data_IF_295683380885
#
_entry.id   IF_295683380885
#
_cell.length_a   1.000
_cell.length_b   1.000
_cell.length_c   1.000
_cell.angle_alpha   90.00
_cell.angle_beta   90.00
_cell.angle_gamma   90.00
#
_symmetry.space_group_name_H-M   'P 1'
#
loop_
_entity.id
_entity.type
_entity.pdbx_description
1 polymer ?
#
# COMPACT_ATOMS: atom_id res chain seq x y z
N UNK A 1 14.80 -82.65 -26.97
CA UNK A 1 14.20 -81.21 -27.93
C UNK A 1 15.17 -80.15 -27.38
N UNK A 2 16.30 -79.98 -27.65
CA UNK A 2 17.30 -78.87 -27.24
C UNK A 2 17.69 -77.62 -28.28
N UNK A 3 17.12 -76.87 -28.44
CA UNK A 3 16.97 -75.40 -29.16
C UNK A 3 17.94 -74.67 -28.24
N UNK A 4 19.04 -74.30 -29.16
CA UNK A 4 20.19 -73.97 -29.00
C UNK A 4 19.87 -72.22 -28.92
N UNK A 5 19.63 -71.74 -28.26
CA UNK A 5 19.52 -70.08 -28.37
C UNK A 5 20.54 -69.39 -29.19
N UNK A 6 20.50 -68.64 -30.42
CA UNK A 6 21.31 -68.05 -31.04
C UNK A 6 21.75 -67.05 -30.45
N UNK A 7 23.07 -66.79 -30.17
CA UNK A 7 23.58 -65.59 -29.20
C UNK A 7 23.64 -64.36 -29.97
N UNK A 8 23.01 -62.88 -29.86
CA UNK A 8 22.46 -61.68 -30.28
C UNK A 8 23.89 -61.61 -30.35
N UNK A 9 23.62 -60.86 -31.62
CA UNK A 9 24.87 -60.02 -32.22
C UNK A 9 25.42 -58.65 -31.95
N UNK A 10 26.65 -58.56 -31.21
CA UNK A 10 27.22 -57.80 -30.75
C UNK A 10 26.68 -56.09 -31.34
N UNK A 11 26.14 -56.16 -32.55
CA UNK A 11 25.79 -54.89 -33.28
C UNK A 11 24.55 -54.84 -32.68
N UNK A 12 23.27 -55.82 -32.79
CA UNK A 12 21.77 -55.81 -32.08
C UNK A 12 22.05 -55.42 -30.48
N UNK A 13 22.99 -55.67 -29.55
CA UNK A 13 23.29 -55.01 -28.35
C UNK A 13 23.91 -53.85 -28.67
N UNK A 14 24.17 -53.21 -29.11
CA UNK A 14 24.80 -51.59 -29.15
C UNK A 14 23.80 -51.24 -29.75
N UNK A 15 22.53 -51.30 -30.93
CA UNK A 15 21.51 -51.02 -31.10
C UNK A 15 20.71 -50.47 -30.14
N UNK A 16 20.20 -51.87 -29.25
CA UNK A 16 19.61 -51.71 -28.21
C UNK A 16 19.68 -50.65 -26.90
N UNK A 17 21.33 -50.44 -26.62
CA UNK A 17 21.58 -49.66 -25.86
C UNK A 17 21.81 -48.64 -26.27
N UNK A 18 21.92 -47.99 -27.24
CA UNK A 18 21.45 -46.83 -28.21
C UNK A 18 20.01 -45.79 -28.12
N UNK A 19 19.31 -47.03 -28.71
CA UNK A 19 18.15 -46.91 -28.88
C UNK A 19 17.52 -46.57 -27.49
N UNK A 20 18.28 -47.77 -26.18
CA UNK A 20 17.25 -46.90 -24.97
C UNK A 20 18.11 -45.61 -23.99
N UNK A 21 19.55 -45.73 -24.33
CA UNK A 21 20.13 -44.12 -24.36
C UNK A 21 19.27 -43.02 -25.05
N UNK A 22 18.56 -43.06 -26.25
CA UNK A 22 17.98 -41.98 -27.23
C UNK A 22 16.61 -42.22 -26.28
N UNK A 23 16.16 -42.97 -25.95
CA UNK A 23 15.32 -43.01 -25.14
C UNK A 23 14.62 -42.34 -23.90
N UNK A 24 15.56 -42.51 -23.15
CA UNK A 24 15.88 -42.47 -21.80
C UNK A 24 17.01 -41.13 -21.59
N UNK A 25 17.45 -40.07 -22.23
CA UNK A 25 17.95 -39.08 -22.61
C UNK A 25 16.80 -37.91 -22.52
N UNK A 26 16.77 -37.13 -21.17
CA UNK A 26 16.41 -35.78 -21.66
C UNK A 26 15.72 -35.40 -21.15
N UNK A 27 15.02 -35.63 -19.62
CA UNK A 27 14.35 -34.42 -19.20
C UNK A 27 14.24 -34.72 -17.75
N UNK A 28 15.07 -34.87 -17.07
CA UNK A 28 15.32 -34.93 -15.51
C UNK A 28 14.45 -33.29 -15.14
N UNK A 29 14.47 -32.72 -15.71
CA UNK A 29 14.02 -31.09 -15.53
C UNK A 29 12.38 -31.15 -15.59
N UNK A 30 11.30 -32.19 -16.12
CA UNK A 30 10.45 -32.27 -16.67
C UNK A 30 9.72 -33.42 -15.82
N UNK A 31 10.08 -34.33 -15.15
CA UNK A 31 9.54 -35.43 -14.39
C UNK A 31 9.30 -35.93 -12.75
N UNK A 32 9.50 -34.29 -12.66
CA UNK A 32 8.89 -33.77 -11.07
C UNK A 32 7.77 -32.88 -11.26
N UNK A 33 7.43 -32.26 -12.37
CA UNK A 33 6.24 -31.23 -12.78
C UNK A 33 6.86 -29.86 -12.01
N UNK A 34 7.97 -29.77 -11.55
CA UNK A 34 8.92 -28.66 -10.91
C UNK A 34 9.77 -28.17 -11.24
N UNK A 35 9.81 -26.70 -11.78
CA UNK A 35 11.49 -26.08 -12.30
C UNK A 35 11.08 -25.34 -11.06
N UNK A 36 12.59 -25.69 -9.99
CA UNK A 36 12.88 -24.81 -9.16
C UNK A 36 13.82 -23.39 -9.14
N UNK A 37 14.13 -22.84 -8.70
CA UNK A 37 15.20 -21.38 -9.13
C UNK A 37 16.71 -21.99 -8.87
N UNK A 38 16.73 -23.03 -8.93
CA UNK A 38 18.20 -23.99 -9.35
C UNK A 38 18.79 -23.99 -10.60
N UNK A 39 17.56 -24.01 -11.30
CA UNK A 39 17.15 -24.54 -12.92
C UNK A 39 17.03 -23.50 -13.84
N UNK A 40 16.92 -21.96 -12.71
CA UNK A 40 16.78 -21.02 -13.42
C UNK A 40 17.84 -19.99 -12.98
N UNK A 41 18.40 -19.32 -14.46
CA UNK A 41 19.46 -18.86 -14.11
C UNK A 41 19.08 -17.09 -14.02
N UNK A 42 19.74 -16.51 -13.12
CA UNK A 42 19.50 -14.99 -13.17
C UNK A 42 19.56 -14.56 -14.18
N UNK A 43 18.22 -13.42 -14.26
CA UNK A 43 17.84 -12.44 -15.31
C UNK A 43 17.91 -13.04 -16.43
N UNK A 44 17.21 -14.17 -16.70
CA UNK A 44 16.68 -14.54 -17.73
C UNK A 44 15.41 -14.56 -18.02
N UNK A 45 14.10 -14.38 -16.91
CA UNK A 45 12.93 -14.14 -17.22
C UNK A 45 12.38 -12.72 -17.03
N UNK A 46 12.23 -12.14 -18.29
CA UNK A 46 11.65 -11.42 -18.63
C UNK A 46 9.71 -10.90 -18.73
N UNK A 47 9.51 -9.89 -18.91
CA UNK A 47 8.34 -9.26 -18.66
C UNK A 47 7.12 -10.50 -19.86
N UNK A 48 7.75 -10.60 -20.71
CA UNK A 48 6.87 -11.30 -21.67
C UNK A 48 6.87 -12.93 -20.82
N UNK A 49 7.65 -13.36 -20.52
CA UNK A 49 7.92 -14.92 -19.74
C UNK A 49 6.57 -15.09 -18.37
N UNK A 50 5.87 -13.94 -18.29
CA UNK A 50 5.05 -13.85 -17.21
C UNK A 50 3.74 -13.39 -17.87
N UNK A 51 2.93 -14.08 -17.72
CA UNK A 51 1.33 -13.62 -17.91
C UNK A 51 1.10 -12.43 -17.12
N UNK A 52 0.10 -11.50 -17.96
CA UNK A 52 -0.17 -10.55 -17.17
C UNK A 52 -1.38 -11.11 -16.29
N UNK A 53 -1.61 -9.68 -15.24
CA UNK A 53 -2.33 -10.18 -14.06
C UNK A 53 -2.01 -11.26 -13.35
N UNK A 54 -0.88 -12.28 -13.47
CA UNK A 54 -1.12 -13.54 -13.05
C UNK A 54 0.11 -13.02 -11.45
N UNK A 55 0.74 -12.50 -11.01
CA UNK A 55 1.74 -11.76 -10.34
C UNK A 55 0.49 -11.64 -9.01
N UNK A 56 0.94 -11.97 -7.61
CA UNK A 56 0.13 -11.74 -6.38
C UNK A 56 0.73 -10.95 -5.36
N UNK A 57 0.58 -10.47 -4.55
CA UNK A 57 1.19 -9.64 -3.49
C UNK A 57 2.53 -10.87 -2.80
N UNK A 58 2.15 -12.04 -2.57
CA UNK A 58 3.24 -12.79 -2.01
C UNK A 58 4.08 -13.53 -2.98
N UNK A 59 4.10 -12.92 -4.23
CA UNK A 59 5.77 -13.83 -4.79
C UNK A 59 6.75 -12.44 -4.87
N UNK A 60 6.23 -11.54 -4.54
CA UNK A 60 6.93 -10.36 -3.97
C UNK A 60 7.90 -10.07 -2.64
N UNK A 61 8.94 -10.19 -2.43
CA UNK A 61 9.89 -9.90 -1.78
C UNK A 61 9.08 -8.49 -0.70
N UNK A 62 8.35 -8.52 0.64
CA UNK A 62 8.03 -7.19 1.43
C UNK A 62 9.62 -6.58 1.47
N UNK A 63 8.87 -5.18 0.58
CA UNK A 63 9.42 -4.11 0.08
C UNK A 63 11.03 -4.30 -0.61
N UNK A 64 10.73 -5.39 -1.35
CA UNK A 64 11.86 -5.95 -2.33
C UNK A 64 11.97 -4.67 -3.69
N UNK A 65 10.82 -3.71 -4.09
CA UNK A 65 10.76 -3.10 -4.67
C UNK A 65 11.19 -1.94 -4.51
N UNK A 66 12.11 -1.05 -4.94
CA UNK A 66 12.78 -0.03 -4.89
C UNK A 66 12.17 1.14 -5.70
N UNK A 67 11.91 2.65 -5.09
CA UNK A 67 11.37 3.94 -5.55
C UNK A 67 11.11 3.57 -7.11
N UNK A 68 12.27 3.43 -7.93
CA UNK A 68 12.86 3.45 -9.61
C UNK A 68 11.87 2.51 -10.17
N UNK A 69 12.07 0.87 -9.42
CA UNK A 69 11.17 -0.35 -9.85
C UNK A 69 9.72 -0.26 -10.29
N UNK A 70 9.24 0.85 -9.65
CA UNK A 70 7.14 1.13 -9.71
C UNK A 70 7.40 2.72 -10.59
N UNK A 71 6.96 2.59 -11.47
CA UNK A 71 6.57 3.79 -12.65
C UNK A 71 4.96 4.32 -11.53
N UNK A 72 5.53 5.34 -10.55
CA UNK A 72 4.64 5.83 -10.24
C UNK A 72 3.37 6.69 -10.54
N UNK A 73 3.63 7.26 -11.60
CA UNK A 73 2.90 8.65 -12.70
C UNK A 73 1.86 7.84 -13.33
N UNK A 74 2.00 6.27 -13.14
CA UNK A 74 1.12 5.00 -13.71
C UNK A 74 -0.18 4.61 -12.55
N UNK A 75 -0.01 5.61 -11.55
CA UNK A 75 -0.68 4.95 -10.57
C UNK A 75 -1.39 5.83 -10.33
N UNK A 76 -3.14 5.44 -10.35
CA UNK A 76 -3.92 6.06 -9.67
C UNK A 76 -3.59 6.61 -8.24
N UNK A 77 -5.07 7.26 -7.48
CA UNK A 77 -4.96 7.61 -6.63
C UNK A 77 -5.33 5.80 -5.16
N UNK A 78 -4.38 5.99 -4.31
CA UNK A 78 -4.04 5.10 -3.51
C UNK A 78 -5.22 5.23 -2.27
N UNK A 79 -6.29 4.35 -2.55
CA UNK A 79 -7.26 4.61 -1.64
C UNK A 79 -6.67 4.74 -0.07
N UNK A 80 -5.59 3.78 0.18
CA UNK A 80 -5.40 3.79 2.14
C UNK A 80 -3.61 3.39 1.52
N UNK A 81 -3.01 5.19 1.71
CA UNK A 81 -1.35 5.11 1.95
C UNK A 81 -1.51 5.34 3.75
N UNK A 82 -1.00 4.51 4.21
CA UNK A 82 -0.91 4.89 5.88
C UNK A 82 -0.51 6.26 6.26
N UNK A 83 0.05 6.57 4.84
CA UNK A 83 1.01 8.12 4.81
C UNK A 83 -0.02 8.72 4.41
N UNK A 84 -1.35 8.97 3.96
CA UNK A 84 -2.02 9.89 3.51
C UNK A 84 -3.21 10.66 4.23
N UNK A 85 -2.35 11.79 4.78
CA UNK A 85 -2.98 12.74 5.41
C UNK A 85 -4.60 12.56 6.18
N UNK A 86 -4.47 12.11 7.36
CA UNK A 86 -5.38 12.48 7.46
C UNK A 86 -6.11 13.77 7.66
N UNK A 87 -7.46 13.98 7.12
CA UNK A 87 -8.25 15.41 6.78
C UNK A 87 -9.46 15.55 7.27
N UNK A 88 -9.87 17.07 8.14
CA UNK A 88 -11.11 17.13 8.81
C UNK A 88 -11.52 18.54 8.31
N UNK A 89 -13.08 18.43 7.89
CA UNK A 89 -13.28 19.87 7.41
C UNK A 89 -14.40 19.78 8.40
N UNK A 90 -14.58 20.71 9.38
CA UNK A 90 -15.22 20.75 10.41
C UNK A 90 -16.08 22.41 10.61
N UNK A 91 -17.36 22.10 10.70
CA UNK A 91 -18.10 23.72 10.34
C UNK A 91 -18.20 24.41 11.54
N UNK A 92 -18.63 25.50 11.88
CA UNK A 92 -18.90 26.68 13.24
C UNK A 92 -19.49 25.81 14.08
N UNK A 93 -20.57 24.81 14.06
CA UNK A 93 -21.40 24.41 14.51
C UNK A 93 -20.18 23.00 15.39
N UNK A 94 -19.29 22.20 15.34
CA UNK A 94 -18.48 21.31 15.60
C UNK A 94 -18.34 20.05 14.97
N UNK A 95 -19.46 20.19 13.68
CA UNK A 95 -20.27 18.85 13.11
C UNK A 95 -18.58 18.34 12.01
N UNK A 96 -18.15 17.48 11.06
CA UNK A 96 -17.55 17.15 10.42
C UNK A 96 -18.20 17.05 9.11
N UNK A 97 -17.83 17.60 8.25
CA UNK A 97 -18.79 18.29 6.75
C UNK A 97 -18.12 16.98 5.92
N UNK A 98 -16.63 17.03 5.80
CA UNK A 98 -15.92 16.15 5.22
C UNK A 98 -14.77 15.34 6.09
N UNK A 99 -14.13 13.87 5.54
CA UNK A 99 -13.32 13.83 6.09
C UNK A 99 -12.46 12.39 5.41
N UNK A 100 -10.51 12.38 6.22
CA UNK A 100 -10.22 11.07 5.60
C UNK A 100 -9.53 10.92 6.72
N UNK A 101 -9.55 9.48 7.11
CA UNK A 101 -9.25 8.67 7.70
C UNK A 101 -10.02 8.68 9.25
N UNK A 102 -11.33 8.84 9.20
CA UNK A 102 -12.08 8.44 10.04
C UNK A 102 -12.05 9.74 11.34
N UNK A 103 -11.91 10.32 11.00
CA UNK A 103 -11.96 11.64 12.05
C UNK A 103 -13.56 12.17 12.53
N UNK A 104 -13.60 12.36 14.00
CA UNK A 104 -14.42 12.78 14.78
C UNK A 104 -14.43 14.32 15.06
N UNK A 105 -15.21 14.96 15.20
CA UNK A 105 -15.05 16.46 15.24
C UNK A 105 -16.52 17.00 16.34
N UNK A 106 -15.97 17.17 17.58
CA UNK A 106 -17.43 18.14 19.04
C UNK A 106 -16.65 19.44 18.94
N UNK A 107 -17.60 19.86 19.27
CA UNK A 107 -17.10 21.35 20.03
C UNK A 107 -17.38 21.42 21.35
N UNK A 108 -16.08 22.25 22.02
CA UNK A 108 -15.78 21.50 23.55
C UNK A 108 -16.34 23.07 24.37
N UNK A 109 -16.09 24.15 23.59
CA UNK A 109 -16.74 25.42 23.90
C UNK A 109 -17.09 26.28 22.68
N UNK A 110 -16.88 27.73 23.07
CA UNK A 110 -17.02 28.66 22.37
C UNK A 110 -15.44 28.66 21.80
N UNK A 111 -15.45 28.78 20.46
CA UNK A 111 -14.04 28.97 19.58
C UNK A 111 -13.21 27.33 19.74
N UNK A 112 -13.81 26.78 20.04
CA UNK A 112 -13.00 25.54 20.85
C UNK A 112 -13.58 23.91 20.22
N UNK A 113 -12.77 23.35 19.92
CA UNK A 113 -12.81 22.33 18.88
C UNK A 113 -12.43 20.71 19.67
N UNK A 114 -12.52 19.85 19.56
CA UNK A 114 -12.02 18.59 19.64
C UNK A 114 -11.99 17.52 18.31
N UNK A 115 -10.71 17.62 17.46
CA UNK A 115 -11.23 16.96 16.52
C UNK A 115 -10.31 15.35 16.89
N UNK A 116 -11.27 14.23 16.79
CA UNK A 116 -10.46 12.75 17.16
C UNK A 116 -10.11 11.56 16.42
N UNK A 117 -9.15 11.64 16.09
CA UNK A 117 -8.90 10.27 14.81
C UNK A 117 -9.10 8.72 15.54
N UNK A 118 -9.10 7.48 14.76
CA UNK A 118 -9.09 6.15 14.85
C UNK A 118 -7.60 5.92 15.81
N UNK A 119 -6.75 6.28 15.68
CA UNK A 119 -4.97 6.36 15.96
C UNK A 119 -4.31 7.06 16.88
N UNK A 120 -3.45 6.73 17.45
CA UNK A 120 -2.22 7.38 18.19
C UNK A 120 -1.82 8.78 16.96
N UNK A 121 -1.87 9.98 17.31
CA UNK A 121 -1.41 11.08 16.52
C UNK A 121 -0.35 12.24 16.99
N UNK A 122 0.37 11.99 18.51
CA UNK A 122 1.09 12.66 19.22
C UNK A 122 2.83 12.79 18.12
N UNK A 123 3.12 12.11 17.02
CA UNK A 123 3.81 11.85 16.36
C UNK A 123 3.97 12.74 15.23
N UNK A 124 2.88 13.38 14.95
CA UNK A 124 2.17 14.05 13.92
C UNK A 124 2.16 15.52 13.61
N UNK A 125 2.36 16.49 12.36
CA UNK A 125 2.07 17.13 12.22
C UNK A 125 0.63 17.75 12.15
N UNK A 126 0.23 18.78 12.83
CA UNK A 126 -0.99 19.42 12.68
C UNK A 126 -1.23 20.72 12.08
N UNK A 127 -1.26 20.76 10.86
CA UNK A 127 -1.93 21.88 9.57
C UNK A 127 -3.62 22.30 9.58
N UNK A 128 -3.74 23.28 10.29
CA UNK A 128 -5.20 24.27 9.71
C UNK A 128 -5.22 25.30 9.68
N UNK A 129 -5.96 25.34 8.70
CA UNK A 129 -6.57 26.67 8.10
C UNK A 129 -8.09 26.96 7.97
N UNK A 130 -8.57 27.98 8.93
CA UNK A 130 -9.90 28.88 8.09
C UNK A 130 -10.37 28.76 7.05
N UNK A 131 -11.26 28.07 7.09
CA UNK A 131 -11.85 27.85 5.71
C UNK A 131 -13.53 27.51 5.50
N UNK A 132 -13.99 27.63 4.58
CA UNK A 132 -15.69 27.88 4.03
C UNK A 132 -15.98 25.87 4.08
N UNK A 133 -17.52 25.85 4.28
CA UNK A 133 -17.67 24.37 4.13
C UNK A 133 -18.01 23.96 2.69
N UNK A 134 -18.17 25.32 2.03
CA UNK A 134 -18.19 25.17 0.33
C UNK A 134 -17.12 26.54 -0.40
N UNK A 135 -18.24 26.89 -1.25
CA UNK A 135 -17.53 27.79 -1.86
C UNK A 135 -18.41 29.22 -1.51
N UNK A 136 -18.34 29.55 0.11
CA UNK A 136 -19.41 31.07 0.40
C UNK A 136 -18.09 32.01 0.44
N UNK A 137 -16.80 31.78 0.44
CA UNK A 137 -15.32 32.52 0.95
C UNK A 137 -14.88 32.95 2.48
N UNK A 138 -14.18 32.19 2.87
CA UNK A 138 -14.28 32.28 4.69
C UNK A 138 -13.81 33.81 5.01
N UNK A 139 -14.47 33.67 6.22
CA UNK A 139 -14.04 34.70 6.48
C UNK A 139 -12.82 34.55 7.25
N UNK A 140 -11.95 36.13 7.57
CA UNK A 140 -11.13 35.84 8.34
C UNK A 140 -10.88 35.63 9.90
N UNK A 141 -9.76 35.44 10.26
CA UNK A 141 -9.72 34.87 11.48
C UNK A 141 -8.44 34.30 11.93
N UNK A 142 -8.15 33.64 13.18
CA UNK A 142 -7.11 33.32 13.45
C UNK A 142 -7.42 31.84 14.40
N UNK A 143 -6.62 30.88 13.62
CA UNK A 143 -6.70 29.63 13.85
C UNK A 143 -5.28 28.91 14.63
N UNK A 144 -5.46 28.23 15.93
CA UNK A 144 -4.32 27.43 16.37
C UNK A 144 -4.65 26.02 17.08
N UNK A 145 -3.80 25.15 16.70
CA UNK A 145 -3.70 23.29 17.10
C UNK A 145 -3.00 23.45 17.68
N UNK A 146 -3.34 22.28 18.44
CA UNK A 146 -2.67 21.83 19.29
C UNK A 146 -3.06 19.94 20.22
N UNK A 147 -1.41 19.61 20.45
CA UNK A 147 -2.43 17.77 20.71
C UNK A 147 -3.40 17.80 22.01
N UNK A 148 -4.28 16.90 22.26
CA UNK A 148 -5.26 17.60 23.25
C UNK A 148 -4.59 16.38 24.98
N UNK A 149 -3.84 17.16 25.79
CA UNK A 149 -3.38 16.17 26.94
C UNK A 149 -3.76 15.20 27.45
N UNK A 150 -5.43 14.90 27.45
CA UNK A 150 -6.12 14.35 27.82
C UNK A 150 -6.69 13.32 26.95
N UNK A 151 -6.34 13.36 25.48
CA UNK A 151 -6.52 11.99 24.68
C UNK A 151 -5.75 12.19 23.68
N UNK A 152 -4.59 11.46 23.48
CA UNK A 152 -3.82 11.02 22.26
C UNK A 152 -3.46 10.64 21.15
N UNK A 153 -5.44 10.55 20.57
CA UNK A 153 -5.72 10.70 19.29
C UNK A 153 -6.78 11.99 18.77
N UNK A 154 -6.50 13.30 19.85
CA UNK A 154 -7.19 14.26 19.44
C UNK A 154 -6.28 15.13 19.34
N UNK A 155 -6.99 16.63 18.67
CA UNK A 155 -6.28 17.60 18.69
C UNK A 155 -7.12 18.73 18.96
N UNK A 156 -7.43 19.35 19.91
CA UNK A 156 -7.44 20.99 20.35
C UNK A 156 -7.76 22.24 19.08
N UNK A 157 -8.69 22.56 18.84
CA UNK A 157 -8.33 23.04 17.63
C UNK A 157 -9.28 24.89 17.93
N UNK A 158 -8.49 25.77 18.24
CA UNK A 158 -9.40 27.45 18.93
C UNK A 158 -9.45 28.03 17.47
N UNK A 159 -10.14 28.24 17.27
CA UNK A 159 -10.59 29.77 16.18
C UNK A 159 -10.77 30.66 16.84
N UNK A 160 -10.49 32.02 16.64
CA UNK A 160 -10.61 33.17 16.97
C UNK A 160 -10.78 34.48 15.91
N UNK A 161 -11.48 35.68 16.48
CA UNK A 161 -11.93 36.32 15.64
C UNK A 161 -10.61 37.54 15.27
N UNK A 162 -10.63 38.36 13.87
CA UNK A 162 -9.43 38.78 13.34
C UNK A 162 -9.56 39.94 14.47
N UNK A 163 -8.32 40.39 14.71
CA UNK A 163 -7.94 41.34 16.02
C UNK A 163 -7.98 41.31 17.29
N UNK A 164 -8.76 40.32 17.54
CA UNK A 164 -9.04 40.54 19.21
C UNK A 164 -9.09 39.26 20.02
N UNK A 165 -8.59 38.05 19.45
CA UNK A 165 -8.31 36.96 20.35
C UNK A 165 -9.56 36.09 20.80
N UNK A 166 -10.40 36.92 20.59
CA UNK A 166 -11.76 36.51 21.28
C UNK A 166 -12.34 35.25 20.41
N UNK A 167 -13.01 34.32 21.47
CA UNK A 167 -13.54 32.86 21.18
C UNK A 167 -14.58 33.24 20.03
N UNK A 168 -14.31 32.48 18.76
CA UNK A 168 -15.62 32.32 17.75
C UNK A 168 -15.33 31.45 17.14
N UNK A 169 -17.33 30.93 16.98
CA UNK A 169 -17.45 29.87 15.69
C UNK A 169 -17.27 29.60 14.40
N UNK A 170 -16.20 28.94 13.94
CA UNK A 170 -15.75 29.12 12.43
C UNK A 170 -15.05 28.00 12.20
N UNK A 171 -15.92 27.59 10.78
CA UNK A 171 -15.48 26.30 9.58
C UNK A 171 -14.17 26.51 9.74
N UNK A 172 -12.75 25.55 9.40
CA UNK A 172 -12.27 24.90 9.37
C UNK A 172 -11.46 23.59 8.65
N UNK A 173 -10.71 23.55 8.04
CA UNK A 173 -10.28 22.53 7.41
C UNK A 173 -8.53 22.41 8.25
N UNK A 174 -8.43 20.84 8.26
CA UNK A 174 -7.46 20.29 9.31
C UNK A 174 -6.82 19.63 8.76
N UNK A 175 -5.62 18.87 8.84
CA UNK A 175 -4.77 18.03 8.18
C UNK A 175 -3.50 17.71 9.17
N UNK A 176 -3.30 16.61 9.23
CA UNK A 176 -2.83 15.83 10.35
C UNK A 176 -1.66 14.81 9.33
N UNK A 177 -0.23 14.86 9.14
CA UNK A 177 0.36 14.17 8.74
C UNK A 177 1.82 13.33 9.40
N UNK A 178 1.52 12.47 9.44
CA UNK A 178 2.86 11.09 10.17
C UNK A 178 3.24 10.46 8.80
#
# INVERSE_FOLDING_TARGET
MKRFARRPSPALVISFIALFVSLGGVSYGLATGSIDGREIKNNTITGSDIRNKTLRGNEAKPDGFGGTSIKESTLGIVPFSNGVARAAVVNAAGQIIRERGGAGALRTGPGRYAVTFPSDIRGCIYNATIGDEGAGGPGSGFISVASLPTNPNSVDVRTSAPGSNTPDNRSFHLIVTC
#
